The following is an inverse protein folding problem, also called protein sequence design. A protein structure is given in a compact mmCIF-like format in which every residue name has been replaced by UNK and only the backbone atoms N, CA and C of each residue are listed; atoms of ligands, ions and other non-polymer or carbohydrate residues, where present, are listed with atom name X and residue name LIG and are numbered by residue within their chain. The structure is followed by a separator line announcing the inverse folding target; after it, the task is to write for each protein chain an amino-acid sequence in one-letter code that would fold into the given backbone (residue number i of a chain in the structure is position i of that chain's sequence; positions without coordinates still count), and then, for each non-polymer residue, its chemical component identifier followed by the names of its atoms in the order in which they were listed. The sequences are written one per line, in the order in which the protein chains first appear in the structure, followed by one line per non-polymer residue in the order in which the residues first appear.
data_IF_695290389222
#
_entry.id   IF_695290389222
#
_cell.length_a   1.000
_cell.length_b   1.000
_cell.length_c   1.000
_cell.angle_alpha   90.00
_cell.angle_beta   90.00
_cell.angle_gamma   90.00
#
_symmetry.space_group_name_H-M   'P 1'
#
loop_
_entity.id
_entity.type
_entity.pdbx_description
1 polymer ?
#
# COMPACT_ATOMS: atom_id res chain seq x y z
N UNK A 1 -48.97 -1.75 -4.99
CA UNK A 1 -47.52 -1.41 -5.63
C UNK A 1 -47.67 0.42 -6.29
N UNK A 2 -48.85 0.75 -6.71
CA UNK A 2 -49.11 2.06 -6.77
C UNK A 2 -48.15 3.24 -5.68
N UNK A 3 -48.45 3.21 -4.64
CA UNK A 3 -48.18 3.67 -3.43
C UNK A 3 -46.69 3.36 -3.01
N UNK A 4 -45.84 2.54 -3.80
CA UNK A 4 -44.33 2.23 -3.33
C UNK A 4 -43.54 3.02 -4.54
N UNK A 5 -44.31 2.57 -6.10
CA UNK A 5 -43.81 3.21 -7.14
C UNK A 5 -43.62 5.02 -6.90
N UNK A 6 -44.86 5.57 -6.72
CA UNK A 6 -45.12 6.93 -6.00
C UNK A 6 -43.57 7.58 -4.65
N UNK A 7 -43.87 6.79 -3.56
CA UNK A 7 -42.79 6.72 -2.54
C UNK A 7 -41.13 6.46 -3.42
N UNK A 8 -40.82 5.83 -4.35
CA UNK A 8 -39.84 5.60 -5.04
C UNK A 8 -39.33 6.81 -5.74
N UNK A 9 -40.23 7.25 -6.25
CA UNK A 9 -39.90 8.26 -7.58
C UNK A 9 -39.73 9.56 -6.85
N UNK A 10 -40.70 9.88 -5.63
CA UNK A 10 -40.49 11.38 -4.59
C UNK A 10 -39.30 11.34 -4.06
N UNK A 11 -38.56 10.43 -3.42
CA UNK A 11 -37.66 10.06 -3.05
C UNK A 11 -36.51 10.48 -3.97
N UNK A 12 -36.59 9.86 -5.01
CA UNK A 12 -35.88 9.78 -6.20
C UNK A 12 -35.42 11.26 -6.79
N UNK A 13 -36.66 11.95 -6.44
CA UNK A 13 -36.59 13.91 -7.14
C UNK A 13 -35.77 14.50 -6.18
N UNK A 14 -35.89 13.88 -4.64
CA UNK A 14 -35.29 14.65 -3.93
C UNK A 14 -33.72 14.54 -3.64
N UNK A 15 -32.83 13.86 -4.10
CA UNK A 15 -31.78 12.87 -3.95
C UNK A 15 -31.13 13.85 -5.04
N UNK A 16 -31.86 13.97 -6.19
CA UNK A 16 -30.74 14.45 -7.43
C UNK A 16 -31.43 15.83 -8.04
N UNK A 17 -32.44 16.88 -7.19
CA UNK A 17 -32.97 17.71 -7.25
C UNK A 17 -33.73 18.01 -8.63
N UNK A 18 -34.26 16.66 -9.16
CA UNK A 18 -34.92 16.88 -10.56
C UNK A 18 -35.86 15.92 -10.53
N UNK A 19 -36.82 16.29 -11.63
CA UNK A 19 -38.04 15.74 -11.69
C UNK A 19 -37.42 14.31 -11.90
N UNK A 20 -38.77 12.92 -11.38
CA UNK A 20 -38.17 11.81 -11.71
C UNK A 20 -38.20 11.35 -13.31
N UNK A 21 -39.04 11.97 -14.00
CA UNK A 21 -39.25 11.43 -15.72
C UNK A 21 -37.70 12.14 -16.33
N UNK A 22 -37.38 13.55 -15.63
CA UNK A 22 -35.84 13.69 -15.91
C UNK A 22 -35.12 13.04 -15.50
N UNK A 23 -35.21 12.27 -15.01
CA UNK A 23 -33.81 11.22 -14.17
C UNK A 23 -34.05 10.03 -15.25
N UNK A 24 -35.06 9.33 -15.44
CA UNK A 24 -35.18 8.69 -16.18
C UNK A 24 -34.98 8.62 -17.71
N UNK A 25 -35.43 10.25 -18.27
CA UNK A 25 -34.92 10.39 -19.67
C UNK A 25 -33.14 10.58 -19.40
N UNK A 26 -32.97 11.03 -18.48
CA UNK A 26 -31.26 11.52 -18.58
C UNK A 26 -30.68 10.43 -18.39
N UNK A 27 -30.89 8.94 -17.79
CA UNK A 27 -30.50 7.55 -17.73
C UNK A 27 -30.67 6.87 -18.96
N UNK A 28 -31.70 7.19 -19.53
CA UNK A 28 -31.50 6.30 -21.26
C UNK A 28 -30.99 7.68 -21.74
N UNK A 29 -30.98 8.41 -21.90
CA UNK A 29 -29.84 9.43 -22.40
C UNK A 29 -28.34 9.15 -22.48
N UNK A 30 -27.78 8.98 -21.73
CA UNK A 30 -26.82 7.89 -21.28
C UNK A 30 -26.31 7.24 -21.74
N UNK A 31 -27.44 6.09 -21.21
CA UNK A 31 -26.87 4.51 -21.92
C UNK A 31 -26.87 4.95 -23.52
N UNK A 32 -27.70 5.42 -23.67
CA UNK A 32 -28.08 5.98 -25.63
C UNK A 32 -26.63 6.25 -25.96
N UNK A 33 -26.05 7.32 -25.40
CA UNK A 33 -25.36 8.13 -25.72
C UNK A 33 -23.65 7.00 -25.61
N UNK A 34 -23.90 6.13 -23.93
CA UNK A 34 -22.96 5.09 -24.05
C UNK A 34 -22.59 3.97 -24.82
N UNK A 35 -23.87 4.04 -25.41
CA UNK A 35 -23.99 2.84 -26.74
C UNK A 35 -23.57 2.70 -28.09
N UNK A 36 -23.49 4.25 -28.08
CA UNK A 36 -23.03 4.69 -29.37
C UNK A 36 -21.44 5.70 -29.81
N UNK A 37 -20.60 5.45 -28.46
CA UNK A 37 -20.01 6.25 -28.72
C UNK A 37 -18.72 5.28 -28.58
N UNK A 38 -18.96 3.78 -28.51
CA UNK A 38 -18.07 2.67 -28.83
C UNK A 38 -17.16 2.43 -27.62
N UNK A 39 -16.85 2.78 -26.45
CA UNK A 39 -16.23 3.01 -25.44
C UNK A 39 -16.85 2.82 -24.08
N UNK A 40 -18.36 2.53 -23.86
CA UNK A 40 -18.38 1.96 -22.81
C UNK A 40 -18.90 0.75 -22.53
N UNK A 41 -18.38 -0.18 -21.79
CA UNK A 41 -18.90 -1.66 -22.17
C UNK A 41 -20.55 -1.60 -21.32
N UNK A 42 -21.41 -0.93 -21.86
CA UNK A 42 -22.41 -1.61 -21.14
C UNK A 42 -22.54 -2.69 -21.06
N UNK A 43 -23.02 -3.57 -20.07
CA UNK A 43 -22.73 -5.09 -20.24
C UNK A 43 -24.34 -4.86 -20.09
N UNK A 44 -24.77 -5.79 -21.27
CA UNK A 44 -26.25 -6.42 -21.55
C UNK A 44 -26.84 -6.40 -20.06
N UNK A 45 -28.17 -5.64 -20.09
CA UNK A 45 -29.16 -6.44 -18.82
C UNK A 45 -29.16 -7.83 -18.52
N UNK A 46 -29.18 -8.41 -19.27
CA UNK A 46 -28.83 -10.16 -18.91
C UNK A 46 -27.51 -10.74 -18.62
N UNK A 47 -26.66 -9.63 -18.86
CA UNK A 47 -24.84 -9.78 -18.15
C UNK A 47 -25.24 -9.46 -16.92
N UNK A 48 -26.15 -8.54 -16.12
CA UNK A 48 -26.28 -7.99 -14.77
C UNK A 48 -27.44 -8.90 -14.14
N UNK A 49 -28.12 -9.83 -14.88
CA UNK A 49 -28.91 -10.42 -14.13
C UNK A 49 -28.35 -11.37 -13.83
N UNK A 50 -27.43 -11.84 -13.39
CA UNK A 50 -26.53 -12.81 -11.86
C UNK A 50 -24.93 -12.33 -11.88
N UNK A 51 -24.72 -10.99 -11.75
CA UNK A 51 -23.25 -10.84 -11.41
C UNK A 51 -23.35 -11.71 -9.87
N UNK A 52 -22.63 -12.21 -9.35
CA UNK A 52 -21.86 -12.71 -8.29
C UNK A 52 -22.50 -12.14 -7.38
N UNK A 53 -22.78 -12.78 -6.17
CA UNK A 53 -23.22 -11.45 -4.61
C UNK A 53 -21.85 -11.07 -4.25
N UNK A 54 -20.74 -12.11 -4.81
CA UNK A 54 -19.36 -11.66 -4.34
C UNK A 54 -18.78 -10.36 -5.09
N UNK A 55 -19.45 -10.36 -6.50
CA UNK A 55 -18.51 -9.12 -7.16
C UNK A 55 -19.95 -8.05 -6.91
N UNK A 56 -20.76 -8.11 -6.54
CA UNK A 56 -21.61 -7.00 -6.17
C UNK A 56 -21.32 -6.47 -4.81
N UNK A 57 -21.01 -7.37 -3.70
CA UNK A 57 -20.23 -6.98 -2.39
C UNK A 57 -18.85 -6.13 -2.85
N UNK A 58 -18.14 -6.79 -3.75
CA UNK A 58 -16.86 -6.21 -3.69
C UNK A 58 -17.11 -4.86 -4.32
N UNK A 59 -18.04 -4.15 -5.43
CA UNK A 59 -18.44 -3.37 -6.12
C UNK A 59 -18.74 -2.33 -5.17
N UNK A 60 -19.81 -2.53 -4.33
CA UNK A 60 -19.74 -1.99 -3.26
C UNK A 60 -18.55 -1.33 -2.13
N UNK A 61 -17.98 -2.15 -1.64
CA UNK A 61 -16.85 -1.81 -1.36
C UNK A 61 -15.86 -0.96 -2.20
N UNK A 62 -15.45 -1.15 -3.16
CA UNK A 62 -14.50 -0.43 -3.63
C UNK A 62 -14.74 0.91 -4.45
N UNK A 63 -16.32 0.98 -4.75
CA UNK A 63 -17.15 2.46 -4.65
C UNK A 63 -17.77 2.81 -3.91
N UNK A 64 -17.32 2.53 -2.28
CA UNK A 64 -17.76 3.14 -0.92
C UNK A 64 -19.58 3.30 -0.85
N UNK A 65 -20.40 2.38 -1.32
CA UNK A 65 -22.00 2.06 -1.59
C UNK A 65 -22.04 1.69 -0.64
N UNK A 66 -23.00 2.33 0.62
CA UNK A 66 -23.50 1.91 1.38
C UNK A 66 -24.76 0.87 1.22
N UNK A 67 -24.87 0.12 2.21
CA UNK A 67 -25.96 -1.06 2.00
C UNK A 67 -26.96 -0.39 1.94
N UNK A 68 -27.80 0.93 2.25
CA UNK A 68 -28.91 1.56 1.98
C UNK A 68 -28.86 2.16 0.67
N UNK A 69 -27.82 2.66 0.58
CA UNK A 69 -27.68 3.05 -0.98
C UNK A 69 -27.96 2.40 -1.91
N UNK A 70 -27.36 0.69 -1.85
CA UNK A 70 -27.69 -0.22 -3.04
C UNK A 70 -28.88 -0.52 -2.74
N UNK A 71 -29.69 -0.70 -1.91
CA UNK A 71 -30.91 -1.22 -1.31
C UNK A 71 -31.77 -0.21 -2.32
N UNK A 72 -31.35 1.25 -2.51
CA UNK A 72 -32.13 2.64 -2.97
C UNK A 72 -31.95 1.93 -4.26
N UNK A 73 -30.94 2.12 -5.37
CA UNK A 73 -30.94 1.55 -6.11
C UNK A 73 -31.95 0.80 -6.85
N UNK A 74 -31.43 -0.68 -6.22
CA UNK A 74 -31.83 -1.99 -6.50
C UNK A 74 -33.57 -1.67 -6.56
N UNK A 75 -34.21 -1.02 -5.58
CA UNK A 75 -36.03 -0.76 -5.70
C UNK A 75 -35.89 0.16 -7.54
N UNK A 76 -34.63 1.20 -7.34
CA UNK A 76 -35.16 1.78 -8.36
C UNK A 76 -35.02 1.35 -9.76
N UNK A 77 -34.00 0.40 -9.89
CA UNK A 77 -33.98 -0.49 -10.62
C UNK A 77 -34.74 -1.89 -11.17
N UNK A 78 -35.31 -2.47 -10.22
CA UNK A 78 -36.30 -2.90 -9.95
C UNK A 78 -36.01 -4.64 -10.44
N UNK A 79 -36.26 -5.34 -10.19
CA UNK A 79 -35.89 -7.07 -9.65
C UNK A 79 -35.03 -7.38 -11.17
N UNK A 80 -35.77 -6.99 -12.50
CA UNK A 80 -34.79 -7.44 -13.81
C UNK A 80 -32.98 -7.06 -14.03
N UNK A 81 -32.65 -6.55 -12.65
CA UNK A 81 -31.63 -5.57 -12.50
C UNK A 81 -30.65 -6.64 -12.03
N UNK A 82 -31.12 -7.89 -12.02
CA UNK A 82 -29.94 -9.05 -10.76
C UNK A 82 -29.39 -8.51 -9.45
N UNK A 83 -29.89 -7.28 -8.86
CA UNK A 83 -29.10 -6.95 -8.01
C UNK A 83 -29.56 -7.67 -6.76
N UNK A 84 -28.60 -8.06 -5.96
CA UNK A 84 -29.10 -9.00 -4.77
C UNK A 84 -29.63 -8.36 -4.27
N UNK A 85 -30.41 -9.03 -2.89
CA UNK A 85 -31.07 -8.29 -1.36
C UNK A 85 -30.03 -7.76 -0.78
N UNK A 86 -29.78 -6.47 0.10
CA UNK A 86 -28.75 -6.26 0.86
C UNK A 86 -28.30 -6.78 1.41
N UNK A 87 -29.26 -8.56 2.46
CA UNK A 87 -28.63 -9.02 3.76
C UNK A 87 -27.75 -9.94 2.58
N UNK A 88 -27.81 -10.12 1.28
CA UNK A 88 -27.04 -11.35 0.73
C UNK A 88 -25.40 -10.66 0.60
N UNK A 89 -25.04 -9.18 -0.08
CA UNK A 89 -23.42 -8.93 -0.17
C UNK A 89 -23.46 -8.65 1.66
N UNK A 90 -24.21 -8.56 2.35
CA UNK A 90 -23.70 -8.38 3.72
C UNK A 90 -23.21 -9.82 4.50
N UNK A 91 -24.30 -10.99 4.04
CA UNK A 91 -23.62 -12.54 4.08
C UNK A 91 -22.25 -12.44 3.64
N UNK A 92 -22.55 -12.39 2.48
CA UNK A 92 -20.85 -12.36 1.68
C UNK A 92 -19.54 -11.64 2.09
N UNK A 93 -19.82 -10.78 2.40
CA UNK A 93 -19.10 -9.55 3.46
C UNK A 93 -18.31 -10.51 4.95
N UNK A 94 -19.36 -10.94 5.65
CA UNK A 94 -19.42 -11.68 6.68
C UNK A 94 -18.22 -12.96 6.49
N UNK A 95 -18.30 -13.67 5.26
CA UNK A 95 -17.70 -14.72 4.79
C UNK A 95 -16.16 -14.46 4.45
N UNK A 96 -16.42 -13.27 3.76
CA UNK A 96 -15.28 -12.87 2.79
C UNK A 96 -14.27 -12.18 4.40
N UNK A 97 -14.71 -11.61 5.27
CA UNK A 97 -14.20 -11.27 6.41
C UNK A 97 -13.57 -12.50 7.31
N UNK A 98 -14.00 -13.90 6.86
CA UNK A 98 -13.65 -15.19 7.52
C UNK A 98 -12.57 -15.33 6.81
N UNK A 99 -12.23 -15.17 5.71
CA UNK A 99 -11.03 -15.73 4.71
C UNK A 99 -9.72 -15.34 5.36
N UNK A 100 -8.85 -16.03 5.42
CA UNK A 100 -7.75 -15.76 5.82
C UNK A 100 -6.75 -14.68 5.41
N UNK A 101 -6.91 -14.21 4.06
CA UNK A 101 -6.33 -13.14 3.38
C UNK A 101 -7.46 -11.56 3.98
N UNK A 102 -8.30 -11.70 4.72
CA UNK A 102 -9.31 -11.08 5.35
C UNK A 102 -9.32 -10.67 6.74
N UNK A 103 -8.80 -11.71 7.46
CA UNK A 103 -8.81 -12.23 8.73
C UNK A 103 -8.20 -10.90 9.79
N UNK A 104 -8.80 -10.40 10.22
CA UNK A 104 -7.99 -9.09 11.25
C UNK A 104 -8.18 -9.38 12.98
N UNK A 105 -6.64 -9.12 13.54
CA UNK A 105 -7.23 -9.38 15.02
C UNK A 105 -6.82 -7.69 15.65
N UNK A 106 -6.71 -7.97 16.89
CA UNK A 106 -6.90 -6.66 17.40
C UNK A 106 -5.28 -7.36 18.29
N UNK A 107 -4.46 -6.09 18.79
CA UNK A 107 -2.95 -6.19 19.53
C UNK A 107 -3.28 -4.89 20.22
N UNK A 108 -2.32 -4.62 21.50
CA UNK A 108 -2.78 -3.03 22.24
C UNK A 108 -2.95 -1.89 21.91
N UNK A 109 -4.93 -2.02 21.77
CA UNK A 109 -5.61 -1.22 21.04
C UNK A 109 -5.38 -0.71 19.82
N UNK A 110 -4.65 -1.77 18.75
CA UNK A 110 -4.69 -1.22 16.93
C UNK A 110 -5.23 -3.07 16.52
N UNK A 111 -6.09 -2.90 15.51
CA UNK A 111 -6.22 -3.69 15.09
C UNK A 111 -5.52 -4.02 13.69
N UNK A 112 -4.95 -5.33 13.21
CA UNK A 112 -4.14 -5.69 12.11
C UNK A 112 -4.88 -6.80 11.15
N UNK A 113 -4.04 -6.97 10.16
CA UNK A 113 -4.45 -7.96 9.01
C UNK A 113 -3.27 -9.11 9.96
N UNK A 114 -4.23 -10.90 10.23
CA UNK A 114 -3.48 -11.51 10.62
C UNK A 114 -2.59 -12.46 9.64
N UNK A 115 -2.97 -12.40 8.31
CA UNK A 115 -2.23 -12.70 7.24
C UNK A 115 -1.97 -11.90 5.97
N UNK A 116 -0.56 -11.05 6.26
CA UNK A 116 0.06 -10.33 5.28
C UNK A 116 -0.19 -11.23 4.27
N UNK A 117 0.46 -12.21 4.36
CA UNK A 117 0.80 -12.96 2.85
C UNK A 117 -0.12 -13.79 2.38
N UNK A 118 -1.38 -13.85 2.85
CA UNK A 118 -2.10 -14.59 2.78
C UNK A 118 -3.56 -13.50 1.59
N UNK A 119 -2.94 -12.46 1.99
CA UNK A 119 -3.48 -10.92 1.56
C UNK A 119 -2.71 -10.48 0.25
N UNK A 120 -1.31 -10.88 0.08
CA UNK A 120 -0.69 -10.50 -0.81
C UNK A 120 -0.09 -11.25 -1.92
N UNK A 121 -1.32 -12.82 -1.55
CA UNK A 121 -0.71 -14.10 -2.54
C UNK A 121 -1.87 -14.03 -2.96
N UNK A 122 -3.28 -13.69 -2.57
CA UNK A 122 -4.24 -12.95 -3.30
C UNK A 122 -4.61 -12.07 -4.00
N UNK A 123 -4.18 -10.83 -3.92
CA UNK A 123 -3.80 -9.43 -4.48
C UNK A 123 -2.94 -10.19 -6.05
N UNK A 124 -1.30 -11.08 -5.70
CA UNK A 124 -1.01 -11.39 -6.97
C UNK A 124 -1.64 -12.65 -7.81
N UNK A 125 -1.90 -13.35 -7.13
CA UNK A 125 -3.33 -14.23 -7.49
C UNK A 125 -4.35 -13.16 -9.15
N UNK A 126 -4.87 -12.33 -8.44
CA UNK A 126 -5.75 -11.47 -8.90
C UNK A 126 -4.48 -10.97 -10.44
N UNK A 127 -4.09 -10.20 -10.51
CA UNK A 127 -2.98 -9.57 -10.88
C UNK A 127 -2.59 -10.38 -11.79
N UNK A 128 -2.22 -11.67 -11.61
CA UNK A 128 -1.90 -13.00 -12.05
C UNK A 128 -2.92 -13.13 -13.62
N UNK A 129 -3.90 -13.92 -12.92
CA UNK A 129 -5.16 -14.20 -13.72
C UNK A 129 -5.62 -13.09 -14.38
N UNK A 130 -5.73 -11.88 -13.71
CA UNK A 130 -6.06 -10.51 -14.88
C UNK A 130 -5.07 -10.19 -16.18
N UNK A 131 -3.90 -10.74 -15.89
CA UNK A 131 -2.60 -9.94 -17.06
C UNK A 131 -2.41 -8.21 -16.76
N UNK A 132 -2.74 -8.03 -15.24
CA UNK A 132 -2.53 -6.53 -14.94
C UNK A 132 -0.82 -6.96 -13.93
N UNK A 133 -0.34 -7.80 -13.93
CA UNK A 133 1.01 -8.19 -12.86
C UNK A 133 2.20 -7.44 -14.43
N UNK A 134 2.78 -6.53 -13.71
CA UNK A 134 3.93 -5.71 -14.06
C UNK A 134 5.69 -6.16 -14.43
N UNK A 135 6.40 -7.33 -14.98
CA UNK A 135 7.68 -7.34 -14.25
C UNK A 135 8.20 -6.10 -14.03
N UNK A 136 9.33 -5.50 -12.94
CA UNK A 136 9.83 -4.24 -12.24
C UNK A 136 11.04 -5.16 -12.34
N UNK A 137 11.93 -5.03 -13.25
CA UNK A 137 13.43 -5.36 -13.38
C UNK A 137 13.92 -4.45 -12.65
N UNK A 138 14.65 -4.73 -11.95
CA UNK A 138 16.33 -3.97 -11.03
C UNK A 138 17.46 -3.41 -12.68
N UNK A 139 17.80 -2.65 -12.62
CA UNK A 139 18.76 -2.25 -13.14
C UNK A 139 20.01 -2.50 -12.53
N UNK A 140 21.33 -2.57 -13.33
CA UNK A 140 22.75 -2.89 -12.77
C UNK A 140 23.12 -1.66 -12.67
N UNK A 141 24.28 -1.55 -12.81
CA UNK A 141 25.68 -0.12 -12.54
C UNK A 141 25.48 0.27 -13.83
N UNK A 142 25.12 -0.56 -14.99
CA UNK A 142 25.22 0.29 -16.32
C UNK A 142 23.64 0.73 -16.25
N UNK A 143 23.29 0.79 -15.98
CA UNK A 143 21.62 1.34 -16.40
C UNK A 143 21.19 0.26 -16.86
N UNK A 144 21.60 -0.93 -17.46
CA UNK A 144 20.38 -1.95 -18.25
C UNK A 144 19.53 -2.52 -16.99
N UNK A 145 17.97 -3.27 -17.76
CA UNK A 145 17.78 -4.12 -16.92
C UNK A 145 18.63 -5.49 -16.73
N UNK A 146 18.45 -5.93 -15.62
CA UNK A 146 18.88 -7.30 -15.26
C UNK A 146 17.98 -8.38 -15.15
N UNK A 147 18.06 -9.10 -16.20
CA UNK A 147 17.06 -10.31 -16.74
C UNK A 147 16.43 -11.24 -15.23
N UNK A 148 15.69 -11.53 -14.59
CA UNK A 148 15.10 -12.21 -13.42
C UNK A 148 14.89 -13.48 -13.63
N UNK A 149 16.04 -14.02 -14.56
CA UNK A 149 15.68 -15.94 -14.52
C UNK A 149 15.28 -16.95 -13.74
N UNK A 150 16.22 -16.27 -12.20
CA UNK A 150 16.53 -17.68 -11.51
C UNK A 150 14.95 -17.59 -10.44
N UNK A 151 14.90 -18.86 -10.00
CA UNK A 151 14.04 -18.54 -9.01
C UNK A 151 14.36 -18.73 -7.74
N UNK A 152 13.19 -18.57 -7.17
CA UNK A 152 13.46 -18.14 -5.89
C UNK A 152 13.31 -19.44 -4.62
N UNK A 153 14.30 -19.53 -3.84
CA UNK A 153 14.16 -20.74 -2.95
C UNK A 153 14.11 -21.09 -1.29
N UNK A 154 13.18 -19.06 -0.87
CA UNK A 154 13.66 -18.79 0.33
C UNK A 154 14.96 -18.16 0.45
N UNK A 155 15.09 -17.23 1.57
CA UNK A 155 16.03 -16.58 2.22
C UNK A 155 16.32 -16.96 3.48
N UNK A 156 17.56 -17.17 4.17
CA UNK A 156 18.29 -17.66 5.22
C UNK A 156 17.90 -16.38 6.22
N UNK A 157 17.97 -15.09 5.85
CA UNK A 157 18.06 -13.85 6.40
C UNK A 157 16.69 -13.08 5.98
N UNK A 158 16.02 -12.32 6.59
CA UNK A 158 14.77 -11.51 6.51
C UNK A 158 15.90 -10.17 6.39
N UNK A 159 17.16 -9.95 6.77
CA UNK A 159 18.04 -8.50 6.06
C UNK A 159 18.36 -8.68 4.64
N UNK A 160 18.78 -9.89 4.49
CA UNK A 160 19.34 -10.19 2.77
C UNK A 160 18.06 -9.83 1.72
N UNK A 161 18.63 -8.48 0.84
CA UNK A 161 17.94 -8.35 -0.34
C UNK A 161 17.56 -9.50 -1.34
N UNK A 162 16.69 -9.63 -2.24
CA UNK A 162 16.46 -10.73 -2.92
C UNK A 162 17.76 -10.33 -4.17
N UNK A 163 18.21 -11.42 -4.35
CA UNK A 163 19.17 -11.53 -5.72
C UNK A 163 19.02 -10.61 -7.09
N UNK A 164 19.48 -9.80 -7.60
CA UNK A 164 19.44 -9.02 -8.74
C UNK A 164 18.99 -9.77 -10.21
N UNK A 165 19.24 -11.18 -9.99
CA UNK A 165 18.64 -12.12 -11.12
C UNK A 165 17.66 -13.42 -10.61
N UNK A 166 17.18 -13.00 -9.21
CA UNK A 166 16.17 -13.63 -9.09
C UNK A 166 14.80 -13.33 -9.14
N UNK A 167 13.41 -14.01 -9.73
CA UNK A 167 12.30 -13.18 -9.70
C UNK A 167 11.68 -12.68 -8.51
N UNK A 168 11.40 -11.65 -8.52
CA UNK A 168 10.85 -10.75 -6.97
C UNK A 168 9.59 -10.45 -7.48
N UNK A 169 8.65 -10.13 -6.46
CA UNK A 169 7.73 -8.87 -6.18
C UNK A 169 8.18 -7.90 -5.56
N UNK A 170 7.47 -6.24 -6.11
CA UNK A 170 7.67 -5.16 -5.31
C UNK A 170 6.49 -4.76 -4.33
N UNK A 171 6.76 -4.63 -3.12
CA UNK A 171 5.76 -4.53 -2.01
C UNK A 171 6.63 -3.39 -1.14
N UNK A 172 5.35 -1.47 -1.70
CA UNK A 172 5.58 -1.02 -0.79
C UNK A 172 5.08 -0.87 0.47
N UNK A 173 5.54 -0.85 2.03
CA UNK A 173 4.90 -1.01 2.85
C UNK A 173 5.56 0.69 3.44
N UNK A 174 4.10 1.33 4.34
CA UNK A 174 4.14 2.51 4.23
C UNK A 174 3.33 2.68 5.67
N UNK A 175 3.18 3.65 6.48
CA UNK A 175 2.80 4.15 7.79
C UNK A 175 1.80 5.59 7.20
N UNK A 176 0.85 5.90 7.49
CA UNK A 176 0.53 7.23 7.45
C UNK A 176 -0.37 7.60 8.90
N UNK A 177 0.23 8.32 9.32
CA UNK A 177 -0.29 9.52 10.75
C UNK A 177 -1.55 10.01 9.97
N UNK A 178 -3.02 9.96 10.75
CA UNK A 178 -4.02 11.04 10.36
C UNK A 178 -5.19 10.31 10.68
N UNK A 179 -6.10 11.79 11.13
CA UNK A 179 -7.46 11.59 11.77
C UNK A 179 -7.92 11.98 12.51
N UNK A 180 -8.82 11.85 13.09
CA UNK A 180 -9.34 12.98 14.23
C UNK A 180 -8.54 12.37 16.02
N UNK A 181 -8.49 11.24 16.21
CA UNK A 181 -8.17 10.11 16.94
C UNK A 181 -6.89 10.12 17.23
N UNK A 182 -5.95 10.14 16.40
CA UNK A 182 -4.20 10.00 16.47
C UNK A 182 -3.88 8.20 16.37
N UNK A 183 -4.21 8.04 14.73
CA UNK A 183 -4.21 6.91 14.43
C UNK A 183 -2.89 7.03 13.46
N UNK A 184 -2.31 5.70 13.27
CA UNK A 184 -1.48 5.34 12.24
C UNK A 184 -1.83 4.36 11.48
N UNK A 185 -2.34 3.95 9.95
CA UNK A 185 -2.49 3.35 9.55
C UNK A 185 -1.15 2.77 8.74
N UNK A 186 -0.83 1.63 8.32
CA UNK A 186 0.05 0.84 7.94
C UNK A 186 -0.66 0.07 6.46
N UNK A 187 0.07 0.25 5.16
CA UNK A 187 -0.40 0.09 4.23
C UNK A 187 0.34 -1.06 3.58
N UNK A 188 0.46 -1.89 2.75
CA UNK A 188 0.86 -2.57 1.86
C UNK A 188 0.21 -2.81 0.45
N UNK A 189 1.55 -2.15 -0.26
CA UNK A 189 0.80 -1.65 -1.96
C UNK A 189 1.64 -2.78 -3.01
N UNK A 190 0.85 -2.55 -3.98
CA UNK A 190 1.65 -3.43 -4.93
C UNK A 190 2.40 -2.95 -5.86
N UNK A 191 3.89 -2.85 -5.80
CA UNK A 191 4.53 -1.98 -7.27
C UNK A 191 4.24 -2.75 -8.52
N UNK A 192 4.04 -3.84 -8.60
CA UNK A 192 4.28 -4.29 -9.64
C UNK A 192 3.03 -4.39 -10.54
N UNK A 193 2.06 -3.44 -10.58
CA UNK A 193 1.09 -2.56 -10.87
C UNK A 193 1.39 -1.29 -11.87
N UNK A 194 0.40 -0.88 -12.87
CA UNK A 194 0.29 0.53 -13.63
C UNK A 194 0.38 1.43 -12.50
N UNK A 195 -0.80 1.41 -11.62
CA UNK A 195 -0.73 2.58 -10.66
C UNK A 195 -1.00 1.89 -9.10
N UNK A 196 0.64 2.09 -8.37
CA UNK A 196 0.74 1.00 -7.04
C UNK A 196 -0.19 1.82 -6.21
N UNK A 197 -0.14 3.16 -6.59
CA UNK A 197 -0.63 3.54 -5.17
C UNK A 197 -2.31 3.90 -5.22
N UNK A 198 -3.06 2.81 -6.26
CA UNK A 198 -4.97 2.89 -6.12
C UNK A 198 -4.66 2.45 -5.52
N UNK A 199 -6.24 2.90 -4.56
CA UNK A 199 -7.04 1.40 -4.06
C UNK A 199 -7.20 0.07 -4.62
N UNK A 200 -6.83 -0.25 -5.28
CA UNK A 200 -7.23 -1.39 -5.80
C UNK A 200 -6.14 -2.80 -5.54
N UNK A 201 -4.93 -1.77 -5.39
CA UNK A 201 -3.78 -2.21 -5.93
C UNK A 201 -2.83 -1.84 -3.70
N UNK A 202 -3.80 -1.61 -3.09
CA UNK A 202 -3.39 -1.35 -1.70
C UNK A 202 -3.88 -2.24 -0.62
N UNK A 203 -3.36 -3.23 0.09
CA UNK A 203 -4.05 -3.21 1.38
C UNK A 203 -3.55 -3.00 2.50
N UNK A 204 -4.72 -2.48 3.12
CA UNK A 204 -4.63 -1.63 5.09
C UNK A 204 -4.37 -3.13 5.58
N UNK A 205 -3.38 -3.18 5.93
CA UNK A 205 -2.48 -4.07 6.94
C UNK A 205 -2.91 -3.57 8.40
N UNK A 206 -3.05 -2.79 8.94
CA UNK A 206 -3.69 -2.08 10.24
C UNK A 206 -3.80 -0.94 10.49
N UNK A 207 -3.97 -0.90 11.50
CA UNK A 207 -4.72 1.01 12.23
C UNK A 207 -4.15 0.77 13.58
N UNK A 208 -2.99 1.68 14.10
CA UNK A 208 -2.77 1.47 15.73
C UNK A 208 -3.50 2.51 15.90
N UNK A 209 -3.60 2.80 17.39
CA UNK A 209 -3.34 3.69 18.46
C UNK A 209 -1.79 4.38 17.87
N UNK A 210 -1.64 6.17 17.60
CA UNK A 210 -0.42 6.71 18.46
C UNK A 210 -1.05 7.93 18.11
N UNK A 211 -0.59 8.87 19.11
CA UNK A 211 -0.81 9.95 19.77
C UNK A 211 0.56 10.74 19.28
N UNK A 212 1.81 9.85 18.82
CA UNK A 212 3.25 11.00 19.08
C UNK A 212 3.77 10.30 17.52
N UNK A 213 4.95 10.71 16.72
CA UNK A 213 5.52 10.44 16.10
C UNK A 213 6.59 10.14 16.35
N UNK A 214 6.93 9.34 17.50
CA UNK A 214 7.98 9.17 18.50
C UNK A 214 8.53 7.55 18.68
N UNK A 215 10.11 7.64 18.42
CA UNK A 215 10.44 6.29 18.33
C UNK A 215 9.55 5.03 19.08
N UNK A 216 9.24 5.31 20.39
CA UNK A 216 8.32 4.16 21.66
C UNK A 216 7.38 3.77 20.85
N UNK A 217 6.60 4.42 20.15
CA UNK A 217 5.24 4.56 19.61
C UNK A 217 5.77 4.06 18.51
N UNK A 218 6.20 3.84 17.40
CA UNK A 218 6.66 3.47 16.61
C UNK A 218 7.23 2.01 16.63
N UNK A 219 8.08 1.73 17.64
CA UNK A 219 8.54 0.47 18.27
C UNK A 219 7.61 -0.59 19.02
N UNK A 220 6.83 0.17 19.94
CA UNK A 220 5.46 -0.78 19.76
C UNK A 220 4.64 -1.19 18.71
N UNK A 221 4.40 -0.25 18.00
CA UNK A 221 3.67 -1.05 16.42
C UNK A 221 4.69 -1.80 15.74
N UNK A 222 6.17 -1.53 15.51
CA UNK A 222 6.80 -2.41 15.27
C UNK A 222 6.85 -3.96 15.17
N UNK A 223 6.58 -4.28 16.88
CA UNK A 223 6.74 -5.39 16.94
C UNK A 223 5.18 -6.10 17.05
N UNK A 224 4.31 -5.32 16.02
CA UNK A 224 3.33 -6.67 15.84
C UNK A 224 3.59 -7.18 13.80
N UNK A 225 4.35 -5.93 13.44
CA UNK A 225 4.41 -6.30 11.82
C UNK A 225 5.81 -6.50 11.71
N UNK A 226 6.69 -6.28 12.35
CA UNK A 226 8.10 -6.94 11.97
C UNK A 226 8.29 -8.49 11.95
N UNK A 227 7.55 -9.33 12.88
CA UNK A 227 7.52 -10.33 12.20
C UNK A 227 6.86 -11.10 10.95
N UNK A 228 5.88 -10.07 10.97
CA UNK A 228 5.25 -10.18 9.38
C UNK A 228 5.96 -10.14 8.31
N UNK A 229 6.67 -8.78 8.31
CA UNK A 229 7.32 -8.14 7.32
C UNK A 229 8.96 -9.33 7.05
N UNK A 230 9.44 -9.85 7.91
CA UNK A 230 10.26 -10.78 8.31
C UNK A 230 10.19 -12.22 7.37
N UNK A 231 8.97 -12.59 8.02
CA UNK A 231 8.46 -13.81 7.56
C UNK A 231 8.11 -13.51 5.81
N UNK A 232 7.47 -12.65 5.29
CA UNK A 232 7.31 -12.01 3.74
C UNK A 232 8.67 -12.03 2.93
N UNK A 233 10.17 -11.59 3.58
CA UNK A 233 11.16 -11.27 2.75
C UNK A 233 11.82 -13.08 3.22
N UNK A 234 11.37 -13.55 3.90
CA UNK A 234 11.95 -14.97 4.25
C UNK A 234 11.64 -15.82 3.19
N UNK A 235 10.27 -15.78 2.61
CA UNK A 235 8.84 -16.71 2.41
C UNK A 235 9.21 -16.26 0.47
N UNK A 236 8.23 -16.83 -0.10
CA UNK A 236 7.81 -16.40 -1.41
C UNK A 236 6.37 -16.24 -1.33
N UNK A 237 6.09 -15.34 -2.78
CA UNK A 237 4.87 -15.06 -3.08
C UNK A 237 4.91 -15.57 -4.51
N UNK A 238 3.87 -16.62 -4.72
CA UNK A 238 3.62 -16.83 -6.45
C UNK A 238 2.83 -16.37 -7.18
N UNK A 239 2.95 -15.74 -8.22
CA UNK A 239 3.05 -15.27 -9.41
C UNK A 239 2.96 -16.06 -10.63
N UNK A 240 1.56 -16.51 -11.34
CA UNK A 240 1.71 -17.41 -12.34
C UNK A 240 2.32 -19.25 -12.12
N UNK A 241 2.40 -19.06 -11.10
CA UNK A 241 2.60 -20.17 -10.59
C UNK A 241 3.87 -20.53 -10.31
N UNK A 242 4.78 -18.85 -10.65
CA UNK A 242 6.38 -19.06 -9.88
C UNK A 242 6.80 -18.68 -9.04
N UNK A 243 7.48 -19.31 -8.19
CA UNK A 243 7.94 -18.54 -7.28
C UNK A 243 9.12 -17.50 -7.08
N UNK A 244 8.23 -16.21 -6.34
CA UNK A 244 9.21 -15.28 -6.61
C UNK A 244 9.41 -14.66 -5.03
N UNK A 245 10.53 -13.85 -4.96
CA UNK A 245 11.19 -13.21 -3.51
C UNK A 245 10.50 -12.38 -3.04
N UNK A 246 10.21 -11.64 -2.73
CA UNK A 246 9.69 -10.42 -1.98
C UNK A 246 10.49 -9.15 -1.44
N UNK A 247 10.69 -8.54 -2.54
CA UNK A 247 11.12 -6.75 -2.38
C UNK A 247 10.73 -5.70 -1.50
N UNK A 248 10.63 -5.78 -0.53
CA UNK A 248 10.42 -5.04 0.43
C UNK A 248 10.76 -3.52 0.22
N UNK A 249 9.90 -2.14 0.42
CA UNK A 249 10.35 -1.00 0.22
C UNK A 249 9.87 -0.24 0.56
N UNK A 250 10.15 0.43 2.09
CA UNK A 250 9.55 1.38 2.70
C UNK A 250 9.45 2.95 2.45
N UNK A 251 8.17 3.58 2.64
CA UNK A 251 7.16 4.58 2.02
C UNK A 251 6.74 5.15 3.17
N UNK A 252 6.87 6.23 2.69
CA UNK A 252 5.70 7.14 4.03
C UNK A 252 6.75 8.40 3.96
N UNK A 253 6.03 9.68 4.73
CA UNK A 253 6.34 10.98 5.01
C UNK A 253 8.24 10.38 5.59
N UNK A 254 9.04 11.99 5.45
CA UNK A 254 10.48 11.27 5.64
C UNK A 254 10.88 11.44 7.47
N UNK A 255 9.94 11.57 7.94
CA UNK A 255 9.70 12.06 9.47
C UNK A 255 9.82 10.32 9.89
N UNK A 256 8.43 9.80 9.32
CA UNK A 256 8.54 8.35 9.63
C UNK A 256 9.32 7.35 9.11
N UNK A 257 10.17 7.52 7.89
CA UNK A 257 10.93 6.47 7.57
C UNK A 257 12.46 7.06 8.17
N UNK A 258 12.55 8.12 8.75
CA UNK A 258 13.91 8.80 9.37
C UNK A 258 13.34 7.68 10.47
N UNK A 259 12.46 7.86 11.69
CA UNK A 259 12.40 7.38 12.66
C UNK A 259 12.47 5.81 12.67
N UNK A 260 12.11 5.20 11.65
CA UNK A 260 12.23 4.00 11.16
C UNK A 260 13.08 3.44 11.02
N UNK A 261 14.49 3.83 10.20
CA UNK A 261 16.17 3.75 9.62
C UNK A 261 16.71 4.10 10.71
N UNK A 262 16.06 4.29 11.82
CA UNK A 262 16.90 5.35 12.84
C UNK A 262 17.84 6.52 12.47
N UNK A 263 17.37 6.76 11.98
CA UNK A 263 17.87 8.07 11.28
C UNK A 263 17.78 9.51 11.40
N UNK A 264 18.63 10.61 11.60
CA UNK A 264 18.46 11.83 12.03
C UNK A 264 17.38 12.78 11.50
N UNK A 265 16.80 12.14 10.52
CA UNK A 265 15.65 12.92 9.36
C UNK A 265 16.26 14.21 8.76
N UNK A 266 15.50 15.20 8.84
CA UNK A 266 15.42 15.88 7.53
C UNK A 266 16.85 17.06 7.84
N UNK A 267 16.92 17.87 8.94
CA UNK A 267 17.85 18.63 9.44
C UNK A 267 19.32 17.59 9.51
N UNK A 268 19.61 16.74 9.34
CA UNK A 268 20.81 16.17 9.50
C UNK A 268 22.13 16.32 8.09
N UNK A 269 23.32 16.12 8.48
CA UNK A 269 23.84 16.70 7.52
C UNK A 269 24.18 15.75 6.23
N UNK A 270 23.37 14.46 6.39
CA UNK A 270 23.18 13.45 5.44
C UNK A 270 21.59 13.16 5.64
N UNK A 271 20.56 13.96 4.72
CA UNK A 271 19.48 13.82 5.24
C UNK A 271 18.55 13.07 4.53
N UNK A 272 19.53 12.57 3.55
CA UNK A 272 18.88 11.35 2.79
C UNK A 272 18.82 9.79 3.65
N UNK A 273 17.68 9.30 3.62
CA UNK A 273 17.80 7.77 3.75
C UNK A 273 18.06 7.00 3.15
N UNK A 274 18.16 7.08 1.84
CA UNK A 274 18.65 5.89 0.83
C UNK A 274 19.81 6.32 0.63
N UNK A 275 20.69 7.49 0.33
CA UNK A 275 22.05 7.79 0.35
C UNK A 275 23.13 8.31 1.33
N UNK A 276 24.04 8.40 1.10
CA UNK A 276 25.08 9.28 1.51
C UNK A 276 25.15 11.10 1.41
N UNK A 277 24.50 11.38 0.51
CA UNK A 277 24.16 12.86 -0.04
C UNK A 277 24.29 13.90 0.92
N UNK A 278 24.95 14.94 0.86
CA UNK A 278 24.28 16.54 2.12
C UNK A 278 23.75 16.87 1.27
N UNK A 279 22.83 17.89 1.75
CA UNK A 279 21.30 18.80 2.07
C UNK A 279 21.60 19.94 0.84
N UNK A 280 23.13 20.99 1.04
CA UNK A 280 23.18 21.40 0.19
C UNK A 280 24.66 22.11 0.27
N UNK A 281 25.36 22.21 -1.44
CA UNK A 281 26.81 22.84 -0.32
C UNK A 281 26.65 24.88 0.15
N UNK A 282 27.74 24.62 1.08
CA UNK A 282 27.34 25.86 2.10
C UNK A 282 29.16 26.33 1.77
N UNK A 283 29.75 27.64 2.40
CA UNK A 283 30.86 27.64 2.43
C UNK A 283 31.64 27.34 3.24
N UNK A 284 31.03 26.50 4.21
CA UNK A 284 32.27 25.24 5.07
C UNK A 284 31.90 24.00 4.99
N UNK A 285 31.20 23.37 4.18
CA UNK A 285 31.06 21.88 3.79
C UNK A 285 31.54 21.69 2.62
N UNK A 286 32.58 22.48 1.97
CA UNK A 286 32.44 22.23 0.16
C UNK A 286 33.31 20.84 -0.07
N UNK A 287 33.78 20.60 0.93
CA UNK A 287 34.84 19.23 0.89
C UNK A 287 34.14 18.25 1.17
N UNK A 288 33.20 18.11 2.37
CA UNK A 288 32.14 16.63 2.46
C UNK A 288 31.01 16.61 1.13
N UNK A 289 30.81 17.89 0.64
CA UNK A 289 29.49 18.21 -0.75
C UNK A 289 30.91 17.43 -2.02
N UNK A 290 32.34 17.70 -2.07
CA UNK A 290 32.91 17.01 -3.11
C UNK A 290 33.42 15.88 -2.72
N UNK A 291 33.25 15.60 -1.48
CA UNK A 291 32.83 13.55 -1.53
C UNK A 291 31.86 12.71 -1.40
N UNK A 292 30.66 13.30 -0.94
CA UNK A 292 29.52 12.69 -1.03
C UNK A 292 28.56 13.40 -1.77
N UNK A 293 28.40 14.34 -2.74
CA UNK A 293 27.37 14.82 -3.44
C UNK A 293 26.26 15.92 -3.02
N UNK A 294 25.97 16.44 -3.35
CA UNK A 294 24.78 17.44 -3.21
C UNK A 294 23.02 16.71 -3.72
N UNK A 295 22.43 16.67 -3.09
CA UNK A 295 20.86 16.60 -3.06
C UNK A 295 20.30 16.95 -3.74
N UNK A 296 20.69 18.74 -3.58
CA UNK A 296 20.11 19.30 -4.65
C UNK A 296 20.75 19.61 -6.51
N UNK A 297 21.38 18.58 -6.32
CA UNK A 297 21.74 18.30 -7.94
C UNK A 297 21.15 16.68 -8.48
N UNK A 298 19.76 16.59 -7.54
CA UNK A 298 19.03 15.41 -8.78
C UNK A 298 19.90 14.43 -8.38
N UNK A 299 19.35 13.97 -9.85
CA UNK A 299 20.05 12.51 -10.24
C UNK A 299 21.54 13.04 -10.48
N UNK A 300 21.98 13.95 -10.39
CA UNK A 300 23.80 13.90 -10.79
C UNK A 300 24.37 14.19 -9.43
N UNK A 301 23.73 13.58 -8.46
CA UNK A 301 24.01 13.27 -6.79
C UNK A 301 25.28 12.08 -6.72
N UNK A 302 26.27 11.99 -6.39
CA UNK A 302 27.19 11.17 -6.30
C UNK A 302 27.32 10.68 -5.15
N UNK A 303 26.18 10.48 -3.86
CA UNK A 303 26.18 9.42 -2.87
C UNK A 303 26.23 8.23 -3.01
N UNK A 304 26.59 7.31 -1.87
CA UNK A 304 26.93 6.11 -1.97
C UNK A 304 25.41 5.75 -1.17
N UNK A 305 24.57 4.62 -1.49
CA UNK A 305 23.04 4.19 -1.36
C UNK A 305 23.72 3.11 -0.48
N UNK A 306 22.87 3.35 0.78
CA UNK A 306 23.35 3.17 2.13
C UNK A 306 22.52 1.17 2.02
N UNK A 307 23.02 0.67 2.65
CA UNK A 307 22.52 -0.85 2.73
C UNK A 307 21.57 -1.18 3.88
N UNK A 308 21.06 -2.26 4.12
CA UNK A 308 20.30 -2.57 5.61
C UNK A 308 21.33 -2.73 6.45
N UNK A 309 22.41 -3.73 5.93
CA UNK A 309 23.46 -4.03 6.82
C UNK A 309 24.28 -2.82 7.69
N UNK A 310 24.27 -1.36 7.03
CA UNK A 310 24.62 -0.30 7.32
C UNK A 310 23.97 0.31 8.44
N UNK A 311 22.73 -0.06 8.29
CA UNK A 311 21.26 0.04 9.71
C UNK A 311 21.80 -0.45 10.79
N UNK A 312 22.00 -2.05 10.17
CA UNK A 312 21.81 -3.26 11.54
C UNK A 312 23.07 -3.36 12.12
N UNK A 313 24.12 -2.74 11.89
CA UNK A 313 25.69 -2.19 12.76
C UNK A 313 25.50 -1.22 13.14
N UNK A 314 24.82 -0.28 12.23
CA UNK A 314 24.16 0.63 13.61
C UNK A 314 23.55 1.12 14.69
N UNK A 315 22.48 -0.12 14.28
CA UNK A 315 21.39 -0.59 15.82
C UNK A 315 22.49 -1.44 16.21
N UNK A 316 23.20 -2.25 16.54
CA UNK A 316 24.43 -3.17 17.06
C UNK A 316 25.44 -1.77 17.80
N UNK A 317 25.89 -1.22 16.98
CA UNK A 317 26.86 -0.28 17.71
C UNK A 317 26.03 0.65 18.78
N UNK A 318 24.96 1.03 18.27
CA UNK A 318 24.06 2.13 19.62
C UNK A 318 23.12 1.05 20.42
N UNK A 319 23.10 0.10 20.55
CA UNK A 319 22.49 -0.91 21.25
C UNK A 319 22.66 -0.42 22.97
N UNK A 320 23.29 0.20 23.23
CA UNK A 320 23.82 1.08 24.70
C UNK A 320 23.32 2.23 24.71
N UNK A 321 22.48 2.65 23.62
CA UNK A 321 22.34 4.52 23.58
C UNK A 321 23.11 5.12 22.33
N UNK A 322 22.88 6.49 22.25
CA UNK A 322 22.85 6.83 20.76
C UNK A 322 24.83 7.50 20.82
N UNK A 323 25.23 7.95 19.43
CA UNK A 323 26.16 8.05 19.70
C UNK A 323 26.83 9.10 20.47
N UNK A 324 26.06 9.65 21.57
CA UNK A 324 26.75 10.73 22.56
C UNK A 324 27.05 10.00 23.81
N UNK A 325 26.22 8.36 24.05
CA UNK A 325 27.10 7.56 25.28
C UNK A 325 28.05 6.72 24.69
N UNK A 326 28.61 6.85 23.76
CA UNK A 326 29.77 5.92 23.29
C UNK A 326 30.79 6.85 23.51
N UNK A 327 32.23 5.88 24.59
CA UNK A 327 33.26 6.17 25.46
C UNK A 327 34.57 6.97 24.16
N UNK A 328 34.24 6.73 22.37
CA UNK A 328 34.41 8.17 21.63
C UNK A 328 33.91 7.95 21.11
N UNK A 329 32.92 8.89 20.60
CA UNK A 329 31.53 9.53 19.66
C UNK A 329 32.53 9.80 18.28
N UNK A 330 31.27 8.94 17.32
CA UNK A 330 31.56 8.76 16.46
C UNK A 330 31.59 9.91 15.46
N UNK A 331 32.51 10.67 14.67
CA UNK A 331 32.25 11.91 13.68
C UNK A 331 30.69 11.31 12.49
N UNK A 332 30.86 12.55 12.45
CA UNK A 332 29.69 12.37 11.16
C UNK A 332 29.95 11.81 9.61
N UNK A 333 31.29 11.54 9.64
CA UNK A 333 31.52 10.93 7.89
C UNK A 333 31.78 9.52 8.15
N UNK A 334 31.54 8.67 10.00
CA UNK A 334 31.91 7.63 10.29
C UNK A 334 30.13 7.05 10.50
N UNK A 335 29.27 8.05 11.11
CA UNK A 335 28.00 7.66 11.69
C UNK A 335 26.60 7.60 10.56
N UNK A 336 27.05 8.38 9.51
CA UNK A 336 26.48 9.00 8.28
C UNK A 336 25.22 9.24 8.88
N UNK A 337 24.73 9.97 9.49
CA UNK A 337 23.30 10.68 10.66
C UNK A 337 22.83 9.23 10.88
N UNK A 338 22.86 7.88 10.71
CA UNK A 338 22.29 7.14 11.72
C UNK A 338 22.77 7.63 12.69
N UNK A 339 21.69 7.29 13.62
CA UNK A 339 22.03 8.06 14.98
C UNK A 339 21.62 7.27 16.68
N UNK A 340 20.18 6.19 16.41
CA UNK A 340 20.08 5.78 17.42
C UNK A 340 19.33 4.10 17.27
N UNK A 341 19.45 3.42 18.76
CA UNK A 341 18.51 3.09 19.07
C UNK A 341 18.29 3.77 20.64
N UNK A 342 16.75 4.17 20.99
CA UNK A 342 16.86 4.88 22.24
C UNK A 342 16.77 3.97 23.11
#
# INVERSE_FOLDING_TARGET
MQRRRAYASAAVARIFGLEPELITVAMSDICRRAMHCGGVAVAPAAALSALPVRLQAQFMIDNNVSGVLFQRVRLLLGPAAGLASRERPRADRTLAAAEPQNAAGVNGGGTHLLSPRAALQAMFDHAGATGQFLERLLRGADGRQIEANETFDGQDSAAALPPPGVRDVQICFGLDKGGLHSTCKAVLSNCNQGHPSSRGNTILYGVFPTSKDDYEALTAMAAVYTPDLAGLRQGELLVGGLRRAVRLIVTGDLRFISTWLEHAGHSSTHPCVWCTVVLRRTRTNGSRVGQWGDMQAGSQARGTLRTLSDYEEAAARYAGGGNATLDTPLSVDAHFCIVKRP
#
